data_IF_530697274424
#
_entry.id   IF_530697274424
#
_cell.length_a   1.000
_cell.length_b   1.000
_cell.length_c   1.000
_cell.angle_alpha   90.00
_cell.angle_beta   90.00
_cell.angle_gamma   90.00
#
_symmetry.space_group_name_H-M   'P 1'
#
loop_
_entity.id
_entity.type
_entity.pdbx_description
1 polymer ?
#
# COMPACT_ATOMS: atom_id res chain seq x y z
N UNK A 1 0.29 19.63 13.57
CA UNK A 1 -1.20 19.59 13.74
C UNK A 1 -1.50 18.54 13.11
N UNK A 2 -1.85 17.24 14.01
CA UNK A 2 -2.21 15.90 13.28
C UNK A 2 -3.31 15.76 12.83
N UNK A 3 -3.75 15.92 11.43
CA UNK A 3 -5.40 15.54 11.12
C UNK A 3 -5.29 13.69 11.46
N UNK A 4 -6.29 13.42 11.83
CA UNK A 4 -6.52 12.17 11.64
C UNK A 4 -7.81 11.93 10.80
N UNK A 5 -7.93 11.63 9.41
CA UNK A 5 -9.04 11.61 8.70
C UNK A 5 -9.39 9.79 9.02
N UNK A 6 -10.00 9.93 9.67
CA UNK A 6 -10.63 8.48 9.50
C UNK A 6 -11.66 8.53 8.96
N UNK A 7 -11.15 7.88 7.60
CA UNK A 7 -11.98 7.64 6.09
C UNK A 7 -13.37 6.57 6.57
N UNK A 8 -14.49 7.17 7.41
CA UNK A 8 -15.60 6.27 6.84
C UNK A 8 -15.99 6.89 5.67
N UNK A 9 -15.88 6.00 4.36
CA UNK A 9 -16.73 6.05 3.41
C UNK A 9 -17.25 7.47 2.75
N UNK A 10 -15.95 8.08 1.81
CA UNK A 10 -16.49 8.95 1.61
C UNK A 10 -15.90 8.79 -0.39
N UNK A 11 -16.69 9.12 -1.19
CA UNK A 11 -16.59 9.27 -2.90
C UNK A 11 -15.85 10.05 -3.66
N UNK A 12 -14.54 9.22 -3.20
CA UNK A 12 -13.61 9.97 -4.35
C UNK A 12 -12.67 9.19 -5.28
N UNK A 13 -13.23 9.03 -6.35
CA UNK A 13 -12.82 7.75 -7.14
C UNK A 13 -12.15 6.05 -6.56
N UNK A 14 -13.19 5.34 -5.82
CA UNK A 14 -12.78 4.28 -5.63
C UNK A 14 -12.74 3.15 -6.60
N UNK A 15 -11.54 3.16 -7.06
CA UNK A 15 -10.92 2.07 -7.77
C UNK A 15 -11.93 0.79 -6.41
N UNK A 16 -13.58 0.38 -6.63
CA UNK A 16 -14.50 -0.44 -5.80
C UNK A 16 -12.92 -1.71 -5.62
N UNK A 17 -12.96 -2.05 -4.29
CA UNK A 17 -12.35 -3.14 -4.21
C UNK A 17 -14.35 -4.36 -4.25
N UNK A 18 -14.69 -4.31 -5.52
CA UNK A 18 -15.77 -4.87 -5.56
C UNK A 18 -15.84 -6.32 -5.52
N UNK A 19 -15.42 -6.73 -4.33
CA UNK A 19 -15.21 -8.65 -4.20
C UNK A 19 -14.98 -8.07 -2.38
N UNK A 20 -15.67 -7.41 -1.96
CA UNK A 20 -15.87 -7.51 0.18
C UNK A 20 -16.92 -8.89 0.42
N UNK A 21 -17.60 -9.66 -0.30
CA UNK A 21 -17.96 -10.20 -0.41
C UNK A 21 -17.20 -11.39 0.91
N UNK A 22 -16.14 -11.33 0.85
CA UNK A 22 -15.29 -12.61 1.80
C UNK A 22 -14.24 -11.50 2.37
N UNK A 23 -14.81 -10.30 2.95
CA UNK A 23 -13.74 -10.23 4.47
C UNK A 23 -13.79 -10.99 5.28
N UNK A 24 -12.05 -11.27 5.46
CA UNK A 24 -11.99 -12.36 6.63
C UNK A 24 -13.04 -11.82 7.91
N UNK A 25 -13.30 -12.49 8.88
CA UNK A 25 -13.73 -12.24 10.36
C UNK A 25 -12.66 -10.92 10.98
N UNK A 26 -12.61 -10.06 11.35
CA UNK A 26 -12.06 -9.18 12.08
C UNK A 26 -10.16 -8.51 11.36
N UNK A 27 -11.10 -8.12 10.01
CA UNK A 27 -9.34 -7.25 9.89
C UNK A 27 -9.72 -5.71 10.03
N UNK A 28 -8.97 -4.85 9.66
CA UNK A 28 -9.42 -3.43 9.57
C UNK A 28 -8.01 -3.20 8.86
N UNK A 29 -8.46 -1.85 8.03
CA UNK A 29 -7.70 -1.39 7.35
C UNK A 29 -7.83 0.31 7.88
N UNK A 30 -6.72 0.96 7.98
CA UNK A 30 -6.60 2.14 8.61
C UNK A 30 -5.82 3.17 7.53
N UNK A 31 -6.14 4.70 7.07
CA UNK A 31 -5.02 5.43 6.68
C UNK A 31 -5.02 6.58 6.97
N UNK A 32 -3.90 6.67 7.05
CA UNK A 32 -3.22 8.32 7.59
C UNK A 32 -2.79 9.03 6.56
N UNK A 33 -3.00 10.45 6.20
CA UNK A 33 -2.69 11.05 5.13
C UNK A 33 -1.90 12.49 6.27
N UNK A 34 -0.77 12.79 5.89
CA UNK A 34 -0.27 13.76 6.66
C UNK A 34 0.08 15.12 5.10
N UNK A 35 -0.53 16.69 5.34
CA UNK A 35 0.03 17.37 4.54
C UNK A 35 0.91 18.63 5.15
N UNK A 36 2.11 18.88 4.15
CA UNK A 36 2.77 20.02 4.71
C UNK A 36 1.79 21.39 4.31
N UNK A 37 1.37 22.16 5.25
CA UNK A 37 0.61 23.09 5.23
C UNK A 37 1.12 24.21 4.67
N UNK A 38 2.63 24.00 3.99
CA UNK A 38 3.54 25.40 3.32
C UNK A 38 3.27 25.86 1.99
N UNK A 39 2.11 24.90 0.79
CA UNK A 39 1.66 25.05 0.22
C UNK A 39 2.68 25.19 -1.21
N UNK A 40 3.63 24.34 -1.52
CA UNK A 40 4.05 23.89 -2.43
C UNK A 40 3.74 22.28 -3.37
N UNK A 41 3.02 21.98 -2.20
CA UNK A 41 1.74 20.90 -2.96
C UNK A 41 1.04 20.14 -1.36
N UNK A 42 0.01 20.12 -2.16
CA UNK A 42 -1.26 20.57 -1.22
C UNK A 42 -1.69 18.66 -1.21
N UNK A 43 -1.16 17.97 -2.14
CA UNK A 43 -1.69 16.59 -2.08
C UNK A 43 -0.62 15.69 -1.56
N UNK A 44 -1.55 14.87 -0.98
CA UNK A 44 -0.10 13.41 -0.64
C UNK A 44 -0.54 12.16 -1.41
N UNK A 45 0.71 11.89 -1.56
CA UNK A 45 0.65 10.28 -2.49
C UNK A 45 0.19 9.60 -2.55
N UNK A 46 -0.68 8.94 -3.19
CA UNK A 46 -1.79 7.68 -3.73
C UNK A 46 -1.17 6.84 -3.60
N UNK A 47 -1.39 5.38 -2.99
CA UNK A 47 -1.56 4.23 -3.32
C UNK A 47 -2.24 3.61 -4.33
N UNK A 48 -1.55 3.67 -5.33
CA UNK A 48 -2.32 2.79 -6.72
C UNK A 48 -2.86 1.12 -6.52
N UNK A 49 -1.64 0.28 -6.12
CA UNK A 49 -1.87 -1.25 -6.17
C UNK A 49 -1.32 -1.71 -5.00
N UNK A 50 -1.55 -2.70 -4.41
CA UNK A 50 -1.10 -3.57 -3.44
C UNK A 50 -1.14 -5.06 -3.77
N UNK A 51 -0.24 -5.75 -4.69
CA UNK A 51 -0.32 -7.31 -4.62
C UNK A 51 0.63 -7.98 -3.49
N UNK A 52 -0.13 -9.40 -3.22
CA UNK A 52 0.86 -10.17 -2.68
C UNK A 52 1.14 -11.11 -3.81
N UNK A 53 2.56 -11.58 -3.76
CA UNK A 53 2.12 -12.48 -5.29
C UNK A 53 3.10 -13.64 -4.56
N UNK A 54 3.12 -15.19 -5.43
CA UNK A 54 3.49 -16.46 -4.85
C UNK A 54 4.72 -16.34 -5.89
N UNK A 55 5.91 -17.39 -5.87
CA UNK A 55 7.15 -17.75 -5.97
C UNK A 55 6.96 -17.78 -7.85
N UNK A 56 5.34 -18.04 -8.26
CA UNK A 56 5.75 -18.34 -9.94
C UNK A 56 5.13 -16.81 -10.20
N UNK A 57 4.82 -15.73 -9.39
CA UNK A 57 4.88 -14.49 -9.80
C UNK A 57 3.30 -14.19 -10.45
N UNK A 58 2.31 -14.79 -9.82
CA UNK A 58 0.63 -14.45 -9.75
C UNK A 58 0.22 -14.30 -8.07
N UNK A 59 -0.37 -13.83 -8.10
CA UNK A 59 -1.85 -13.34 -7.21
C UNK A 59 -1.51 -14.73 -6.08
N UNK A 60 -0.99 -14.57 -4.94
CA UNK A 60 -0.91 -16.10 -4.09
C UNK A 60 -2.86 -15.98 -3.19
N UNK A 61 -3.12 -17.39 -3.75
CA UNK A 61 -4.61 -17.97 -3.22
C UNK A 61 -4.34 -18.64 -2.17
N UNK A 62 -4.32 -17.38 -0.70
CA UNK A 62 -4.58 -18.52 0.48
C UNK A 62 -5.56 -19.57 0.67
N UNK A 63 -6.48 -19.63 -0.65
CA UNK A 63 -7.52 -21.18 -0.38
C UNK A 63 -6.80 -22.01 -0.95
N UNK A 64 -5.51 -22.29 -1.77
CA UNK A 64 -5.23 -22.82 -2.52
C UNK A 64 -3.80 -23.56 -1.45
N UNK A 65 -3.73 -22.70 -0.28
CA UNK A 65 -2.42 -22.94 0.57
C UNK A 65 -1.14 -22.07 0.00
N UNK A 66 -1.17 -21.30 -1.03
CA UNK A 66 -0.11 -20.78 -1.25
C UNK A 66 0.23 -19.50 -0.60
N UNK A 67 1.72 -19.87 -0.11
CA UNK A 67 2.37 -18.54 0.37
C UNK A 67 2.74 -17.58 -0.61
N UNK A 68 2.18 -15.98 -0.24
CA UNK A 68 2.75 -14.80 -1.22
C UNK A 68 4.72 -14.89 -0.63
N UNK A 69 5.13 -14.82 -1.14
CA UNK A 69 6.99 -14.59 -1.49
C UNK A 69 7.24 -13.28 -1.56
N UNK A 70 6.31 -12.35 -2.49
CA UNK A 70 6.95 -11.11 -2.78
C UNK A 70 5.46 -10.14 -2.64
N UNK A 71 5.72 -8.73 -2.18
CA UNK A 71 4.83 -8.04 -2.11
C UNK A 71 5.65 -7.04 -3.33
N UNK A 72 4.10 -6.50 -4.16
CA UNK A 72 4.45 -5.20 -4.75
C UNK A 72 3.17 -3.97 -4.56
N UNK A 73 3.85 -3.22 -4.66
CA UNK A 73 3.10 -1.92 -4.22
C UNK A 73 3.32 -0.85 -5.31
N UNK A 74 2.01 -0.14 -5.63
CA UNK A 74 2.27 1.24 -6.25
C UNK A 74 1.96 2.35 -6.15
N UNK A 75 2.53 3.17 -5.95
CA UNK A 75 2.10 4.61 -5.52
C UNK A 75 2.75 5.68 -6.98
N UNK A 76 1.48 6.96 -7.02
CA UNK A 76 1.34 8.07 -7.46
C UNK A 76 1.49 9.00 -6.77
N UNK A 77 1.72 10.45 -7.30
CA UNK A 77 1.53 11.73 -6.76
C UNK A 77 0.69 12.28 -8.04
N UNK A 78 -0.78 13.12 -7.84
CA UNK A 78 -1.38 13.98 -8.21
C UNK A 78 -1.89 15.32 -7.93
N UNK A 79 -1.51 16.26 -9.03
CA UNK A 79 -2.06 17.02 -9.14
C UNK A 79 -3.65 17.15 -9.60
N UNK A 80 -4.43 17.90 -8.76
CA UNK A 80 -5.82 18.33 -9.66
C UNK A 80 -5.61 19.34 -10.15
N UNK A 81 -6.53 19.80 -11.51
CA UNK A 81 -6.54 20.74 -12.42
C UNK A 81 -7.52 21.72 -11.67
N UNK A 82 -7.13 23.16 -12.52
CA UNK A 82 -8.81 24.26 -12.24
C UNK A 82 -9.81 23.18 -12.90
N UNK A 83 -9.65 22.38 -13.99
CA UNK A 83 -10.51 21.82 -14.49
C UNK A 83 -11.21 20.34 -13.71
N UNK A 84 -10.65 19.75 -12.40
CA UNK A 84 -10.67 18.41 -12.00
C UNK A 84 -10.01 17.34 -12.09
N UNK A 85 -8.89 17.36 -13.80
CA UNK A 85 -8.41 16.23 -13.66
C UNK A 85 -7.05 16.20 -13.02
N UNK A 86 -6.99 15.14 -12.71
CA UNK A 86 -5.65 14.73 -11.81
C UNK A 86 -4.34 14.89 -12.87
N UNK A 87 -3.32 15.08 -12.51
CA UNK A 87 -2.10 15.25 -13.47
C UNK A 87 -0.92 14.04 -13.27
N UNK A 88 -0.67 13.13 -13.41
CA UNK A 88 0.34 12.42 -12.53
C UNK A 88 1.86 13.27 -12.60
N UNK A 89 2.21 13.68 -11.31
CA UNK A 89 3.58 14.31 -11.02
C UNK A 89 4.58 12.99 -10.88
N UNK A 90 5.45 13.10 -12.05
CA UNK A 90 6.39 11.66 -11.77
C UNK A 90 7.63 11.64 -11.25
N UNK A 91 7.81 12.63 -10.63
CA UNK A 91 9.15 13.20 -9.95
C UNK A 91 8.74 13.65 -8.52
N UNK A 92 7.70 13.96 -8.07
CA UNK A 92 7.60 14.00 -6.83
C UNK A 92 7.68 13.02 -5.68
N UNK A 93 7.59 11.65 -6.10
CA UNK A 93 7.61 10.68 -5.13
C UNK A 93 8.98 10.79 -4.76
N UNK A 94 9.56 10.83 -3.17
CA UNK A 94 10.55 10.57 -2.73
C UNK A 94 11.13 9.17 -1.94
N UNK A 95 10.10 8.63 -0.82
CA UNK A 95 10.20 7.22 -0.54
C UNK A 95 9.42 6.62 -0.56
N UNK A 96 9.48 5.24 -0.25
CA UNK A 96 8.50 4.35 -0.09
C UNK A 96 8.74 3.39 1.01
N UNK A 97 8.17 3.24 1.98
CA UNK A 97 8.78 2.08 2.85
C UNK A 97 7.23 0.87 3.15
N UNK A 98 7.65 0.13 3.18
CA UNK A 98 6.89 -1.52 3.66
C UNK A 98 7.40 -1.56 4.85
N UNK A 99 6.40 -2.43 6.14
CA UNK A 99 6.12 -2.80 7.13
C UNK A 99 6.11 -4.07 7.52
N UNK A 100 6.12 -4.86 8.61
CA UNK A 100 5.50 -6.25 8.59
C UNK A 100 5.82 -6.20 10.40
N UNK A 101 4.52 -7.23 10.41
CA UNK A 101 4.94 -7.51 11.94
C UNK A 101 3.53 -8.55 12.12
N UNK A 102 4.02 -9.54 13.29
CA UNK A 102 2.84 -10.43 13.39
C UNK A 102 1.45 -9.67 14.14
N UNK A 103 0.28 -10.50 13.72
CA UNK A 103 -1.03 -9.83 13.88
C UNK A 103 -1.19 -8.70 15.26
N UNK A 104 -0.90 -7.88 15.00
CA UNK A 104 -0.90 -6.65 16.33
C UNK A 104 0.10 -6.76 17.75
N UNK A 105 1.03 -7.83 16.99
CA UNK A 105 2.00 -7.91 18.27
C UNK A 105 3.43 -7.64 17.88
N UNK A 106 4.73 -7.43 18.81
CA UNK A 106 5.61 -7.04 18.47
C UNK A 106 6.10 -5.45 17.70
N UNK A 107 7.65 -5.09 17.36
CA UNK A 107 7.57 -4.17 16.77
C UNK A 107 7.28 -4.27 15.47
N UNK A 108 7.34 -3.16 14.81
CA UNK A 108 7.42 -3.16 13.11
C UNK A 108 8.68 -3.25 12.89
N UNK A 109 8.83 -4.38 11.99
CA UNK A 109 9.98 -4.40 11.01
C UNK A 109 10.15 -3.99 9.45
N UNK A 110 11.14 -3.26 9.13
CA UNK A 110 11.09 -2.84 7.64
C UNK A 110 11.19 -3.81 6.63
N UNK A 111 10.91 -4.28 5.86
CA UNK A 111 10.69 -4.63 4.77
C UNK A 111 11.87 -4.16 3.30
N UNK A 112 12.71 -4.37 3.02
CA UNK A 112 13.56 -3.43 1.95
C UNK A 112 13.05 -3.54 0.69
N UNK A 113 12.57 -2.41 0.29
CA UNK A 113 11.74 -2.09 -1.24
C UNK A 113 12.71 -2.07 -2.07
N UNK A 114 12.75 -2.64 -3.49
CA UNK A 114 13.23 -2.36 -4.40
C UNK A 114 12.32 -1.76 -5.24
N UNK A 115 12.90 -0.29 -6.02
CA UNK A 115 12.42 -0.40 -7.50
C UNK A 115 12.46 -0.70 -8.20
N UNK A 116 11.49 -1.01 -8.92
CA UNK A 116 11.13 -2.33 -9.87
C UNK A 116 11.08 -1.61 -11.73
N UNK A 117 9.76 0.10 -11.42
CA UNK A 117 10.06 0.96 -12.70
C UNK A 117 9.44 1.51 -12.03
N UNK A 118 9.06 3.10 -13.02
CA UNK A 118 8.41 4.13 -13.46
C UNK A 118 7.96 4.19 -14.04
N UNK A 119 6.49 3.67 -14.32
CA UNK A 119 5.31 3.63 -15.16
C UNK A 119 4.92 5.12 -15.49
N UNK A 120 5.07 5.93 -16.71
CA UNK A 120 4.82 7.36 -16.86
C UNK A 120 4.22 7.60 -18.09
N UNK A 121 4.37 6.13 -18.84
CA UNK A 121 3.86 6.42 -19.97
C UNK A 121 2.43 5.33 -21.13
N UNK A 122 2.19 4.30 -20.36
CA UNK A 122 1.01 3.51 -20.66
C UNK A 122 0.37 3.22 -20.29
N UNK A 123 -0.79 3.49 -20.00
CA UNK A 123 -2.15 2.74 -19.58
C UNK A 123 -2.29 1.13 -20.20
N UNK A 124 -2.62 0.56 -19.85
CA UNK A 124 -3.65 0.48 -18.52
C UNK A 124 -3.20 -0.03 -17.24
N UNK A 125 -2.62 0.88 -16.11
CA UNK A 125 -2.17 0.03 -14.49
C UNK A 125 -0.74 -0.91 -14.99
N UNK A 126 0.02 -0.71 -13.93
CA UNK A 126 -0.38 0.33 -12.69
C UNK A 126 0.53 1.89 -12.78
N UNK A 127 -0.13 2.99 -12.62
CA UNK A 127 0.51 4.67 -12.71
C UNK A 127 1.27 4.54 -11.72
N UNK A 128 2.36 5.08 -11.90
CA UNK A 128 3.11 5.28 -10.80
C UNK A 128 5.10 4.42 -10.84
N UNK A 129 5.44 5.22 -9.17
CA UNK A 129 6.23 4.10 -9.16
C UNK A 129 5.55 2.95 -8.79
N UNK A 130 6.77 1.72 -8.86
CA UNK A 130 6.00 0.26 -8.71
C UNK A 130 7.38 -0.58 -7.60
N UNK A 131 6.95 -1.22 -6.32
CA UNK A 131 8.36 -1.56 -5.84
C UNK A 131 7.81 -3.16 -5.44
N UNK A 132 8.97 -3.49 -5.18
CA UNK A 132 8.87 -5.24 -4.89
C UNK A 132 9.30 -5.00 -3.37
N UNK A 133 8.98 -5.84 -2.53
CA UNK A 133 10.04 -6.63 -1.44
C UNK A 133 9.72 -8.01 -1.23
N UNK A 134 10.93 -8.83 -1.51
CA UNK A 134 10.69 -10.52 -0.90
C UNK A 134 10.17 -10.63 0.61
N UNK A 135 8.99 -11.49 1.12
CA UNK A 135 8.55 -11.85 2.29
C UNK A 135 9.44 -12.69 2.61
N UNK A 136 10.15 -12.24 3.72
CA UNK A 136 10.73 -12.99 4.81
C UNK A 136 10.03 -14.44 4.48
N UNK A 137 10.90 -15.46 4.73
CA UNK A 137 9.60 -17.09 4.92
C UNK A 137 9.64 -16.74 6.16
N UNK A 138 8.15 -16.31 6.82
CA UNK A 138 7.18 -16.17 8.06
C UNK A 138 7.12 -17.70 8.58
N UNK A 139 7.90 -18.53 8.30
CA UNK A 139 7.46 -20.21 8.72
C UNK A 139 7.75 -20.38 10.78
N UNK A 140 8.31 -18.64 11.11
CA UNK A 140 8.67 -18.54 12.41
C UNK A 140 7.81 -18.03 13.18
N UNK A 141 6.25 -17.33 12.42
CA UNK A 141 5.62 -16.71 12.74
C UNK A 141 4.56 -17.54 13.29
N UNK A 142 4.34 -17.20 14.82
CA UNK A 142 3.33 -18.09 15.70
C UNK A 142 1.95 -17.95 15.44
N UNK A 143 1.60 -16.48 14.57
CA UNK A 143 0.02 -16.30 13.85
C UNK A 143 0.42 -16.70 12.34
N UNK A 144 -0.44 -17.23 11.66
CA UNK A 144 -0.65 -17.44 10.50
C UNK A 144 -1.41 -16.16 9.54
N UNK A 145 -1.50 -14.94 10.55
CA UNK A 145 -1.55 -13.66 10.29
C UNK A 145 -0.33 -12.11 10.36
N UNK A 146 -0.44 -12.42 9.47
CA UNK A 146 0.40 -10.34 8.95
C UNK A 146 -0.38 -9.16 9.24
N UNK A 147 0.09 -8.58 10.04
CA UNK A 147 -0.06 -6.97 9.24
C UNK A 147 0.96 -6.11 8.61
N UNK A 148 0.28 -5.49 7.58
CA UNK A 148 1.25 -4.83 6.74
C UNK A 148 1.10 -3.60 6.93
N UNK A 149 2.54 -2.53 7.07
CA UNK A 149 1.94 -1.18 6.69
C UNK A 149 2.97 -0.67 5.55
N UNK A 150 2.14 0.27 4.73
CA UNK A 150 2.92 0.70 3.41
C UNK A 150 3.22 2.30 4.17
N UNK A 151 3.64 3.31 4.19
CA UNK A 151 4.03 4.48 3.84
C UNK A 151 4.75 5.21 2.70
N UNK A 152 4.00 6.44 2.22
CA UNK A 152 4.35 6.51 0.98
C UNK A 152 4.72 8.22 1.11
N UNK A 153 5.57 8.97 0.56
CA UNK A 153 6.27 10.18 0.90
C UNK A 153 6.83 10.79 -0.31
N UNK A 154 6.29 11.93 -0.78
CA UNK A 154 6.43 12.78 -1.67
C UNK A 154 8.07 13.84 -1.35
N UNK A 155 8.49 14.40 -2.03
CA UNK A 155 9.62 15.63 -2.13
C UNK A 155 8.90 16.78 -1.06
N UNK A 156 7.75 17.13 -1.10
CA UNK A 156 6.98 18.65 -0.17
C UNK A 156 7.21 18.17 1.19
N UNK A 157 7.27 16.71 1.27
CA UNK A 157 6.43 16.42 2.87
C UNK A 157 5.21 15.92 3.02
N UNK A 158 4.26 15.49 1.74
CA UNK A 158 3.23 14.96 2.60
C UNK A 158 3.67 13.47 2.66
N UNK A 159 2.45 12.57 3.08
CA UNK A 159 2.77 11.12 3.52
C UNK A 159 1.36 10.82 3.15
N UNK A 160 1.23 9.37 2.81
CA UNK A 160 0.06 8.27 3.17
C UNK A 160 0.65 7.31 3.72
N UNK A 161 0.20 6.97 4.99
CA UNK A 161 0.51 5.69 5.39
C UNK A 161 -0.91 4.45 5.59
N UNK A 162 -0.78 3.56 4.96
CA UNK A 162 -1.75 2.17 5.01
C UNK A 162 -1.15 1.61 6.40
N UNK A 163 -2.05 1.22 7.28
CA UNK A 163 -1.89 0.04 7.97
C UNK A 163 -3.42 -1.14 7.59
N UNK A 164 -3.13 -2.00 7.78
CA UNK A 164 -3.83 -3.25 7.34
C UNK A 164 -3.28 -4.40 8.69
N UNK A 165 -4.14 -4.82 9.05
CA UNK A 165 -4.51 -5.90 10.35
C UNK A 165 -5.79 -6.81 10.19
N UNK A 166 -5.47 -8.11 10.27
CA UNK A 166 -4.07 -8.29 9.35
C UNK A 166 -4.45 -7.72 7.94
N UNK A 167 -3.07 -7.74 7.73
CA UNK A 167 -3.14 -7.40 5.87
C UNK A 167 -3.06 -8.50 5.12
N UNK A 168 -2.64 -9.90 5.31
CA UNK A 168 -2.67 -11.20 5.18
C UNK A 168 -2.77 -12.13 6.04
N UNK A 169 -3.20 -13.59 5.41
CA UNK A 169 -3.30 -14.20 6.69
C UNK A 169 -2.18 -15.99 5.31
N UNK A 170 -1.09 -16.24 6.05
CA UNK A 170 -0.63 -17.16 5.26
C UNK A 170 -1.53 -18.50 5.92
N UNK A 171 -1.32 -19.53 4.39
CA UNK A 171 -1.62 -20.80 5.14
C UNK A 171 -1.06 -21.19 5.99
N UNK A 172 -2.00 -21.75 6.92
CA UNK A 172 -1.75 -22.43 8.21
C UNK A 172 -0.66 -23.41 7.74
N UNK A 173 0.46 -23.55 9.26
CA UNK A 173 1.58 -24.71 8.65
C UNK A 173 1.24 -26.43 8.41
#
# INVERSE_FOLDING_TARGET
MRVIVELRETPLFVQRFEDARHAQPGGTAKVVIKFDLRKRDADAPVLTSLKLLSSSGLPADARRGEKPELVRISAADYTPTELGYLIYQSDWLDAAHLYYRECRTGNWTELPLRLVTQDATTAPLPFGYIWESGLPSLTGCSSNRIDIKIKVRDKSGNSTEWIMEPGFVSAAP
#
